data_IF_803802939287
#
_entry.id   IF_803802939287
#
_cell.length_a   1.000
_cell.length_b   1.000
_cell.length_c   1.000
_cell.angle_alpha   90.00
_cell.angle_beta   90.00
_cell.angle_gamma   90.00
#
_symmetry.space_group_name_H-M   'P 1'
#
loop_
_entity.id
_entity.type
_entity.pdbx_description
1 polymer ?
#
# COMPACT_ATOMS: atom_id res chain seq x y z
N UNK A 1 -7.78 15.77 -12.40
CA UNK A 1 -7.61 16.24 -10.95
C UNK A 1 -7.34 15.01 -10.50
N UNK A 2 -8.23 13.79 -10.34
CA UNK A 2 -7.40 12.20 -9.75
C UNK A 2 -6.09 12.08 -10.71
N UNK A 3 -6.01 12.45 -11.23
CA UNK A 3 -4.55 11.60 -11.62
C UNK A 3 -2.78 12.17 -11.03
N UNK A 4 -3.23 13.30 -10.43
CA UNK A 4 -2.22 13.54 -9.47
C UNK A 4 -2.39 12.86 -8.49
N UNK A 5 -3.57 12.30 -7.71
CA UNK A 5 -3.72 11.47 -6.71
C UNK A 5 -2.85 10.03 -6.96
N UNK A 6 -3.31 9.63 -8.47
CA UNK A 6 -2.80 8.40 -9.05
C UNK A 6 -1.41 8.27 -8.76
N UNK A 7 -0.78 9.70 -9.55
CA UNK A 7 0.79 9.81 -9.43
C UNK A 7 1.34 9.58 -8.00
N UNK A 8 0.58 10.16 -7.54
CA UNK A 8 1.17 10.29 -5.79
C UNK A 8 1.17 9.01 -5.36
N UNK A 9 -0.02 7.79 -5.24
CA UNK A 9 -0.39 6.60 -4.93
C UNK A 9 0.57 5.74 -5.87
N UNK A 10 1.16 5.56 -7.06
CA UNK A 10 2.34 4.85 -7.62
C UNK A 10 3.24 5.19 -7.40
N UNK A 11 3.76 7.03 -7.25
CA UNK A 11 4.96 6.50 -6.52
C UNK A 11 5.23 6.09 -5.29
N UNK A 12 4.11 6.57 -4.54
CA UNK A 12 4.71 5.38 -3.00
C UNK A 12 4.41 4.38 -2.82
N UNK A 13 4.00 3.60 -4.02
CA UNK A 13 3.98 1.95 -4.81
C UNK A 13 5.55 1.82 -4.50
N UNK A 14 5.67 2.69 -5.71
CA UNK A 14 7.03 2.40 -6.43
C UNK A 14 8.42 2.79 -5.41
N UNK A 15 8.30 3.24 -4.51
CA UNK A 15 9.21 3.61 -3.63
C UNK A 15 9.03 2.76 -2.52
N UNK A 16 7.93 2.40 -2.12
CA UNK A 16 8.21 1.36 -1.00
C UNK A 16 8.58 -0.53 -1.74
N UNK A 17 8.17 -0.47 -3.34
CA UNK A 17 8.69 -1.61 -3.93
C UNK A 17 10.40 -1.82 -4.01
N UNK A 18 10.49 -0.31 -4.50
CA UNK A 18 12.22 -0.32 -4.87
C UNK A 18 13.03 -0.53 -3.44
N UNK A 19 12.55 0.21 -2.13
CA UNK A 19 12.83 0.09 -1.06
C UNK A 19 12.88 -2.00 -0.52
N UNK A 20 12.09 -2.42 -0.80
CA UNK A 20 11.70 -4.00 -0.39
C UNK A 20 12.75 -4.78 -1.70
N UNK A 21 13.11 -4.38 -2.78
CA UNK A 21 13.97 -4.90 -3.51
C UNK A 21 15.51 -4.45 -3.77
N UNK A 22 15.88 -3.66 -2.69
CA UNK A 22 17.17 -3.23 -2.24
C UNK A 22 17.55 -4.05 -0.77
N UNK A 23 16.50 -4.64 -0.71
CA UNK A 23 17.13 -5.56 0.61
C UNK A 23 16.95 -4.86 2.05
N UNK A 24 16.94 -3.43 2.35
CA UNK A 24 16.87 -2.96 3.32
C UNK A 24 15.41 -3.10 3.88
N UNK A 25 14.32 -3.05 3.15
CA UNK A 25 13.31 -3.59 4.26
C UNK A 25 12.37 -5.05 4.05
N UNK A 26 11.98 -5.15 4.92
CA UNK A 26 11.43 -6.64 5.24
C UNK A 26 10.21 -6.66 4.36
N UNK A 27 9.06 -7.42 4.15
CA UNK A 27 8.19 -7.69 4.00
C UNK A 27 6.99 -7.43 5.30
N UNK A 28 7.70 -7.44 6.10
CA UNK A 28 7.25 -7.45 7.63
C UNK A 28 7.46 -6.14 8.06
N UNK A 29 8.24 -5.18 7.89
CA UNK A 29 8.87 -4.02 8.38
C UNK A 29 7.88 -2.89 8.16
N UNK A 30 7.64 -1.99 9.13
CA UNK A 30 6.41 -1.05 9.24
C UNK A 30 6.52 0.25 8.70
N UNK A 31 7.56 0.64 8.45
CA UNK A 31 8.08 1.86 7.25
C UNK A 31 7.25 1.40 5.83
N UNK A 32 7.55 -0.24 5.13
CA UNK A 32 7.14 -1.05 4.31
C UNK A 32 5.76 -0.71 3.98
N UNK A 33 4.91 -1.83 5.15
CA UNK A 33 3.71 -1.60 5.36
C UNK A 33 2.83 -0.55 5.23
N UNK A 34 3.31 0.71 6.07
CA UNK A 34 2.93 2.03 6.17
C UNK A 34 2.72 2.68 4.95
N UNK A 35 3.81 2.48 3.89
CA UNK A 35 4.06 3.66 2.70
C UNK A 35 2.81 2.53 1.41
N UNK A 36 3.33 1.19 1.94
CA UNK A 36 2.33 0.23 1.07
C UNK A 36 1.39 0.38 1.42
N UNK A 37 0.42 0.40 2.50
CA UNK A 37 -1.15 0.97 2.92
C UNK A 37 -1.47 2.23 2.65
N UNK A 38 -0.53 3.39 2.74
CA UNK A 38 -1.10 4.50 2.34
C UNK A 38 -1.24 4.62 0.80
N UNK A 39 -0.32 4.05 -0.22
CA UNK A 39 -0.27 3.97 -1.31
C UNK A 39 -1.43 3.12 -2.13
N UNK A 40 -1.74 2.12 -1.97
CA UNK A 40 -2.77 0.96 -2.09
C UNK A 40 -4.17 1.82 -2.02
N UNK A 41 -4.30 2.31 -0.08
CA UNK A 41 -5.34 2.92 -0.18
C UNK A 41 -6.06 4.18 -1.00
N UNK A 42 -4.69 5.12 -1.29
CA UNK A 42 -5.35 6.31 -1.87
C UNK A 42 -5.30 5.96 -3.54
N UNK A 43 -4.70 4.62 -4.14
CA UNK A 43 -4.74 3.97 -5.33
C UNK A 43 -6.42 3.35 -5.61
N UNK A 44 -6.50 2.43 -4.17
CA UNK A 44 -7.72 1.98 -4.28
C UNK A 44 -9.01 3.04 -4.72
N UNK A 45 -9.00 4.13 -3.41
CA UNK A 45 -9.97 5.19 -3.91
C UNK A 45 -10.34 6.14 -5.18
N UNK A 46 -9.23 6.25 -6.18
CA UNK A 46 -9.22 6.47 -7.40
C UNK A 46 -9.64 5.32 -8.13
N UNK A 47 -9.48 4.31 -7.90
CA UNK A 47 -9.71 3.42 -9.06
C UNK A 47 -11.58 2.51 -8.42
N UNK A 48 -12.10 3.01 -7.14
CA UNK A 48 -13.61 3.43 -7.09
C UNK A 48 -14.43 4.54 -7.34
N UNK A 49 -13.58 5.81 -7.53
CA UNK A 49 -14.06 6.60 -8.59
C UNK A 49 -13.52 6.57 -10.39
N UNK A 50 -13.16 5.86 -10.55
CA UNK A 50 -13.00 5.31 -11.62
C UNK A 50 -13.52 4.39 -12.64
N UNK A 51 -14.52 3.69 -11.12
CA UNK A 51 -15.11 2.55 -11.38
C UNK A 51 -14.20 1.22 -11.69
N UNK A 52 -12.91 0.94 -11.78
CA UNK A 52 -12.25 0.34 -12.12
C UNK A 52 -12.22 -1.25 -11.40
N UNK A 53 -12.94 -2.05 -11.51
CA UNK A 53 -13.17 -3.25 -10.77
C UNK A 53 -12.08 -4.07 -10.42
N UNK A 54 -11.26 -3.92 -11.32
CA UNK A 54 -10.02 -4.60 -11.59
C UNK A 54 -8.49 -4.14 -10.31
N UNK A 55 -9.15 -2.61 -10.49
CA UNK A 55 -7.72 -2.15 -9.90
C UNK A 55 -8.02 -1.83 -8.49
N UNK A 56 -9.63 -1.79 -8.28
CA UNK A 56 -10.37 -1.80 -6.70
C UNK A 56 -9.88 -2.74 -6.53
N UNK A 57 -9.99 -4.52 -6.57
CA UNK A 57 -9.48 -5.67 -5.89
C UNK A 57 -8.46 -5.52 -5.93
N UNK A 58 -6.88 -5.46 -6.92
CA UNK A 58 -5.76 -5.63 -6.87
C UNK A 58 -5.21 -4.72 -5.39
N UNK A 59 -5.69 -3.29 -5.56
CA UNK A 59 -5.19 -2.36 -4.39
C UNK A 59 -6.06 -2.35 -3.58
N UNK A 60 -7.15 -2.82 -3.10
CA UNK A 60 -7.84 -3.17 -2.14
C UNK A 60 -7.21 -4.58 -1.56
N UNK A 61 -6.74 -5.14 -2.00
CA UNK A 61 -5.65 -6.42 -1.46
C UNK A 61 -4.31 -6.07 -1.11
N UNK A 62 -3.92 -5.36 -1.67
CA UNK A 62 -2.24 -4.89 -0.91
C UNK A 62 -3.04 -4.14 -0.01
N UNK A 63 -3.53 -3.27 0.49
CA UNK A 63 -4.60 -2.81 1.22
C UNK A 63 -4.46 -3.37 2.67
N UNK A 64 -5.48 -4.26 2.91
CA UNK A 64 -5.69 -5.13 3.55
C UNK A 64 -4.50 -6.31 3.81
N UNK A 65 -3.65 -6.57 2.82
CA UNK A 65 -2.41 -7.54 3.33
C UNK A 65 -1.58 -6.39 4.12
N UNK A 66 -1.43 -5.22 3.98
CA UNK A 66 -0.68 -4.56 4.88
C UNK A 66 -1.16 -4.43 5.99
N UNK A 67 -2.67 -4.30 6.39
CA UNK A 67 -2.83 -4.32 7.50
C UNK A 67 -2.56 -5.39 8.85
N UNK A 68 -1.92 -6.52 8.00
CA UNK A 68 -2.34 -7.83 8.53
C UNK A 68 -0.88 -7.87 9.34
N UNK A 69 0.33 -7.52 9.07
CA UNK A 69 1.57 -6.92 9.75
C UNK A 69 1.49 -5.90 10.85
N UNK A 70 0.79 -4.61 10.47
CA UNK A 70 0.53 -4.06 11.16
C UNK A 70 0.26 -4.48 12.94
N UNK A 71 -1.18 -5.03 12.95
CA UNK A 71 -1.65 -5.65 13.80
C UNK A 71 -1.04 -6.67 14.78
N UNK A 72 -0.30 -7.67 13.76
CA UNK A 72 0.57 -8.62 14.44
C UNK A 72 2.02 -7.98 15.00
N UNK A 73 2.26 -6.69 14.24
CA UNK A 73 3.44 -6.27 15.41
C UNK A 73 2.43 -5.88 17.25
N UNK A 74 1.52 -4.95 16.85
CA UNK A 74 0.62 -4.47 17.84
C UNK A 74 0.54 -5.88 18.83
N UNK A 75 0.17 -6.96 18.42
CA UNK A 75 0.15 -7.84 19.43
C UNK A 75 1.48 -8.37 20.23
N UNK A 76 2.21 -8.17 19.64
CA UNK A 76 3.74 -8.70 20.02
C UNK A 76 4.47 -7.87 21.23
N UNK A 77 3.84 -6.53 21.29
CA UNK A 77 4.12 -5.23 22.26
C UNK A 77 3.05 -5.21 23.77
N UNK A 78 2.53 -6.40 23.83
CA UNK A 78 1.59 -6.72 24.65
C UNK A 78 1.91 -7.59 25.93
#
# INVERSE_FOLDING_TARGET
MFQLVSLVGAALVLIAFARLQKGSLQREDLSFCLLNFFGSVLLTWVAVVDRRLGFILLEGSWALLSIWPILRRGARQG
#
